data_IF_318535821093
#
_entry.id   IF_318535821093
#
_cell.length_a   1.000
_cell.length_b   1.000
_cell.length_c   1.000
_cell.angle_alpha   90.00
_cell.angle_beta   90.00
_cell.angle_gamma   90.00
#
_symmetry.space_group_name_H-M   'P 1'
#
loop_
_entity.id
_entity.type
_entity.pdbx_description
1 polymer ?
#
# COMPACT_ATOMS: atom_id res chain seq x y z
N UNK A 1 1.55 79.46 -34.24
CA UNK A 1 3.07 78.74 -34.68
C UNK A 1 3.09 77.66 -34.53
N UNK A 2 3.40 76.60 -35.45
CA UNK A 2 4.53 75.21 -35.01
C UNK A 2 4.06 74.35 -33.91
N UNK A 3 4.37 73.44 -33.83
CA UNK A 3 4.67 72.17 -34.52
C UNK A 3 4.07 71.02 -33.24
N UNK A 4 3.98 69.89 -34.60
CA UNK A 4 3.75 68.13 -33.88
C UNK A 4 4.30 67.21 -33.00
N UNK A 5 4.04 66.76 -32.08
CA UNK A 5 4.35 65.50 -31.99
C UNK A 5 3.56 64.34 -31.60
N UNK A 6 4.16 63.06 -32.11
CA UNK A 6 3.21 61.47 -31.77
C UNK A 6 3.96 61.21 -30.67
N UNK A 7 3.13 61.03 -29.44
CA UNK A 7 3.47 59.45 -28.75
C UNK A 7 2.39 58.60 -28.03
N UNK A 8 2.27 57.76 -28.73
CA UNK A 8 3.03 56.00 -28.70
C UNK A 8 1.49 55.94 -27.22
N UNK A 9 0.80 54.98 -27.48
CA UNK A 9 -0.19 53.82 -26.84
C UNK A 9 0.78 52.75 -26.38
N UNK A 10 0.87 52.95 -25.22
CA UNK A 10 1.43 51.36 -23.96
C UNK A 10 0.13 51.03 -23.20
N UNK A 11 -0.52 49.99 -23.25
CA UNK A 11 -1.25 49.44 -22.41
C UNK A 11 -0.19 48.37 -21.58
N UNK A 12 0.33 49.38 -20.22
CA UNK A 12 0.71 48.58 -18.94
C UNK A 12 -0.06 47.39 -18.63
N UNK A 13 0.29 46.21 -19.19
CA UNK A 13 -0.21 45.18 -18.64
C UNK A 13 0.36 44.57 -17.79
N UNK A 14 -0.08 45.09 -16.29
CA UNK A 14 0.61 44.21 -14.92
C UNK A 14 -0.12 43.18 -15.16
N UNK A 15 0.92 42.51 -15.45
CA UNK A 15 0.74 40.81 -15.37
C UNK A 15 1.47 40.78 -13.99
N UNK A 16 0.30 40.72 -12.85
CA UNK A 16 0.67 39.92 -11.63
C UNK A 16 1.44 38.53 -11.42
N UNK A 17 2.35 38.35 -12.05
CA UNK A 17 2.85 36.86 -12.16
C UNK A 17 2.87 36.58 -10.37
N UNK A 18 1.75 36.68 -10.20
CA UNK A 18 1.67 35.54 -8.60
C UNK A 18 2.77 34.04 -8.56
N UNK A 19 3.78 34.33 -7.81
CA UNK A 19 4.46 32.94 -8.03
C UNK A 19 4.03 31.69 -7.77
N UNK A 20 3.69 30.86 -8.81
CA UNK A 20 2.66 29.62 -8.12
C UNK A 20 3.44 28.95 -6.86
N UNK A 21 3.01 29.02 -5.58
CA UNK A 21 3.24 28.89 -4.46
C UNK A 21 3.27 27.00 -4.78
N UNK A 22 4.18 26.57 -5.32
CA UNK A 22 4.43 25.05 -5.09
C UNK A 22 3.71 24.36 -3.65
N UNK A 23 2.50 23.81 -4.18
CA UNK A 23 2.15 22.65 -2.91
C UNK A 23 3.29 22.23 -2.61
N UNK A 24 4.08 22.56 -1.36
CA UNK A 24 4.75 21.62 -0.63
C UNK A 24 4.80 20.39 -0.37
N UNK A 25 4.47 19.13 -1.15
CA UNK A 25 4.54 17.64 -0.57
C UNK A 25 4.94 17.81 1.25
N UNK A 26 4.50 18.07 2.40
CA UNK A 26 4.63 17.47 3.55
C UNK A 26 4.93 16.22 3.76
N UNK A 27 6.74 16.43 3.21
CA UNK A 27 7.03 14.67 3.55
C UNK A 27 7.43 15.14 5.64
N UNK A 28 7.09 13.76 5.60
CA UNK A 28 7.47 13.60 7.12
C UNK A 28 8.80 13.42 7.65
N UNK A 29 9.22 14.56 8.23
CA UNK A 29 10.64 14.31 9.01
C UNK A 29 10.96 13.87 9.86
N UNK A 30 11.96 12.85 9.72
CA UNK A 30 12.35 11.70 10.85
C UNK A 30 13.83 12.21 10.84
N UNK A 31 14.07 12.67 12.51
CA UNK A 31 15.26 12.96 12.85
C UNK A 31 15.50 11.91 13.72
N UNK A 32 16.87 11.63 13.67
CA UNK A 32 17.93 11.14 14.66
C UNK A 32 18.90 10.85 14.99
N UNK A 33 20.03 10.75 16.05
CA UNK A 33 21.22 11.31 16.37
C UNK A 33 21.72 9.57 16.23
N UNK A 34 22.53 9.50 16.23
CA UNK A 34 23.81 8.16 15.88
C UNK A 34 25.06 8.80 16.66
N UNK A 35 25.43 8.29 17.63
CA UNK A 35 26.26 8.49 18.77
C UNK A 35 27.64 7.94 18.56
N UNK A 36 29.42 8.09 18.98
CA UNK A 36 30.23 7.68 18.62
C UNK A 36 31.19 7.86 19.63
N UNK A 37 32.04 6.73 20.12
CA UNK A 37 32.91 6.65 20.69
C UNK A 37 33.95 7.77 19.92
N UNK A 38 35.24 8.05 21.40
CA UNK A 38 36.38 8.60 21.03
C UNK A 38 37.45 8.10 19.95
N UNK A 39 37.97 8.74 18.81
CA UNK A 39 38.33 8.24 17.43
C UNK A 39 37.71 6.97 16.75
N UNK A 40 36.22 6.75 17.23
CA UNK A 40 35.38 5.39 16.57
C UNK A 40 34.57 6.43 15.38
N UNK A 41 34.65 5.48 14.22
CA UNK A 41 33.75 5.88 12.96
C UNK A 41 33.20 4.59 12.89
N UNK A 42 32.98 3.44 13.25
CA UNK A 42 32.32 2.32 13.58
C UNK A 42 30.88 2.37 14.47
N UNK A 43 30.16 2.31 13.81
CA UNK A 43 28.47 1.55 14.55
C UNK A 43 28.55 0.71 15.68
N UNK A 44 28.38 0.95 17.02
CA UNK A 44 27.94 0.20 17.90
C UNK A 44 27.16 -0.70 17.75
N UNK A 45 26.92 -1.89 18.16
CA UNK A 45 25.90 -3.04 17.96
C UNK A 45 24.39 -1.95 18.80
N UNK A 46 24.64 -1.41 19.92
CA UNK A 46 23.53 -0.53 20.52
C UNK A 46 23.08 0.59 18.69
N UNK A 47 23.84 1.41 18.75
CA UNK A 47 23.40 1.99 17.56
C UNK A 47 23.00 1.07 16.14
N UNK A 48 23.25 0.37 15.85
CA UNK A 48 22.65 -0.85 15.03
C UNK A 48 21.06 -1.15 14.94
N UNK A 49 21.17 -1.84 16.45
CA UNK A 49 19.77 -1.80 17.00
C UNK A 49 18.82 -0.51 17.35
N UNK A 50 19.18 0.17 16.89
CA UNK A 50 18.48 1.74 17.30
C UNK A 50 18.04 2.01 15.44
N UNK A 51 18.92 2.15 14.61
CA UNK A 51 18.39 1.97 13.71
C UNK A 51 17.90 1.18 13.28
N UNK A 52 18.00 -0.23 13.31
CA UNK A 52 16.95 -1.40 12.91
C UNK A 52 15.33 -1.26 13.84
N UNK A 53 15.53 -0.77 14.65
CA UNK A 53 14.03 0.10 15.72
C UNK A 53 13.45 1.25 14.65
N UNK A 54 14.49 1.74 14.32
CA UNK A 54 14.19 3.11 13.14
C UNK A 54 13.23 2.38 11.95
N UNK A 55 13.92 1.69 11.41
CA UNK A 55 13.83 1.49 9.92
C UNK A 55 12.59 0.15 9.97
N UNK A 56 12.55 -0.54 11.26
CA UNK A 56 10.96 -1.38 11.52
C UNK A 56 9.96 -0.06 11.13
N UNK A 57 9.95 0.95 11.70
CA UNK A 57 8.72 2.35 11.41
C UNK A 57 8.78 2.77 10.88
N UNK A 58 10.01 2.92 9.58
CA UNK A 58 10.05 3.88 8.45
C UNK A 58 11.20 2.86 7.73
N UNK A 59 10.08 2.25 7.10
CA UNK A 59 11.36 1.22 6.18
C UNK A 59 11.90 1.89 5.34
N UNK A 60 12.65 0.96 4.49
CA UNK A 60 13.52 1.89 3.21
C UNK A 60 13.02 2.20 2.11
N UNK A 61 11.76 1.52 1.84
CA UNK A 61 11.10 1.53 0.65
C UNK A 61 10.18 3.12 0.88
N UNK A 62 9.72 3.66 1.66
CA UNK A 62 9.06 4.84 2.22
C UNK A 62 9.96 5.98 2.23
N UNK A 63 10.95 5.83 2.20
CA UNK A 63 12.59 7.14 2.40
C UNK A 63 12.19 7.46 1.03
N UNK A 64 12.21 8.82 1.24
CA UNK A 64 12.26 9.75 -0.41
C UNK A 64 13.73 10.05 -0.30
N UNK A 65 14.23 10.34 1.24
CA UNK A 65 15.62 11.26 0.71
C UNK A 65 15.88 10.62 1.94
N UNK A 66 17.62 10.82 2.28
CA UNK A 66 17.97 10.84 3.52
C UNK A 66 19.18 11.96 3.49
N UNK A 67 19.38 12.65 4.48
CA UNK A 67 20.39 13.83 4.92
C UNK A 67 21.01 13.32 5.86
N UNK A 68 22.55 13.13 5.75
CA UNK A 68 23.61 12.62 6.67
C UNK A 68 24.24 13.76 7.21
N UNK A 69 24.42 14.32 8.36
CA UNK A 69 25.86 15.18 8.60
C UNK A 69 26.34 14.47 9.52
N UNK A 70 27.69 14.51 9.83
CA UNK A 70 29.02 14.13 10.81
C UNK A 70 29.47 15.40 11.48
N UNK A 71 29.50 14.92 12.98
CA UNK A 71 30.13 16.17 13.66
C UNK A 71 31.07 15.10 14.47
N UNK A 72 32.02 15.97 15.09
CA UNK A 72 32.84 15.42 16.32
C UNK A 72 33.20 16.73 17.79
N UNK A 73 33.58 16.12 18.80
CA UNK A 73 33.89 17.12 19.84
C UNK A 73 35.08 18.14 19.18
N UNK A 74 35.25 18.62 20.46
CA UNK A 74 36.48 19.62 20.49
C UNK A 74 37.64 19.35 20.23
N UNK A 75 38.18 18.20 20.52
CA UNK A 75 39.35 17.74 21.27
C UNK A 75 40.56 17.31 20.15
N UNK A 76 40.16 17.90 19.11
CA UNK A 76 41.57 17.47 17.64
C UNK A 76 41.55 18.59 17.18
N UNK A 77 42.33 18.23 15.93
CA UNK A 77 42.41 19.51 15.23
C UNK A 77 41.61 19.60 14.11
N UNK A 78 41.11 20.37 13.42
CA UNK A 78 40.02 20.81 12.67
C UNK A 78 40.16 19.38 11.53
N UNK A 79 41.33 19.49 10.48
CA UNK A 79 41.59 18.60 9.73
C UNK A 79 41.43 17.13 10.07
N UNK A 80 41.86 16.90 11.05
CA UNK A 80 41.44 15.17 11.62
C UNK A 80 39.90 15.25 11.42
N UNK A 81 39.47 16.38 12.19
CA UNK A 81 38.02 16.12 12.86
C UNK A 81 36.87 16.52 11.58
N UNK A 82 37.32 16.46 9.82
CA UNK A 82 36.86 16.58 9.23
C UNK A 82 36.94 15.54 8.52
N UNK A 83 38.35 14.56 8.77
CA UNK A 83 38.60 13.67 8.08
C UNK A 83 37.54 12.48 9.17
N UNK A 84 37.56 12.10 10.37
CA UNK A 84 37.00 11.66 11.02
C UNK A 84 35.25 11.53 10.75
N UNK A 85 34.58 12.74 10.91
CA UNK A 85 33.00 13.15 10.38
C UNK A 85 32.88 12.68 9.41
N UNK A 86 33.97 12.50 8.27
CA UNK A 86 33.47 12.27 6.95
C UNK A 86 33.48 10.31 7.16
N UNK A 87 34.57 9.92 7.70
CA UNK A 87 33.99 8.05 8.06
C UNK A 87 33.28 8.35 8.84
N UNK A 88 32.15 8.65 9.66
CA UNK A 88 31.61 8.15 10.53
C UNK A 88 30.15 8.55 9.75
N UNK A 89 29.89 9.62 8.82
CA UNK A 89 28.61 9.38 8.06
C UNK A 89 29.23 9.03 7.02
N UNK A 90 30.38 7.78 5.94
CA UNK A 90 29.95 6.73 5.49
C UNK A 90 30.20 5.76 5.74
N UNK A 91 30.23 4.96 7.51
CA UNK A 91 29.84 4.46 8.22
C UNK A 91 27.85 4.20 8.50
N UNK A 92 27.43 5.32 8.57
CA UNK A 92 25.95 5.11 8.71
C UNK A 92 25.02 4.91 7.55
N UNK A 93 25.82 5.51 6.64
CA UNK A 93 25.48 5.72 4.96
C UNK A 93 25.55 3.88 4.65
N UNK A 94 26.95 3.75 4.38
CA UNK A 94 26.56 2.27 4.30
C UNK A 94 25.99 1.31 4.66
N UNK A 95 25.56 1.77 6.24
CA UNK A 95 24.27 0.60 6.91
C UNK A 95 23.10 0.72 6.21
N UNK A 96 22.58 1.94 6.02
CA UNK A 96 21.01 2.22 5.14
C UNK A 96 21.50 1.38 3.57
N UNK A 97 22.56 1.89 3.08
CA UNK A 97 22.41 1.13 1.72
C UNK A 97 22.48 -0.24 1.91
N UNK A 98 23.40 -1.21 2.44
CA UNK A 98 23.24 -2.72 3.28
C UNK A 98 21.86 -3.11 3.62
N UNK A 99 20.44 -2.16 4.46
CA UNK A 99 19.51 -2.57 4.45
C UNK A 99 18.34 -2.19 3.57
N UNK A 100 19.02 -1.69 2.08
CA UNK A 100 18.63 -1.74 0.37
C UNK A 100 18.12 -0.03 0.43
N UNK A 101 19.18 0.68 0.95
CA UNK A 101 18.27 2.53 0.60
C UNK A 101 19.39 2.38 -0.76
N UNK A 102 18.26 3.17 -2.02
CA UNK A 102 19.64 3.74 -2.95
C UNK A 102 20.45 4.62 -2.76
N UNK A 103 21.04 4.30 -2.79
CA UNK A 103 22.57 5.75 -2.46
C UNK A 103 22.26 6.58 -4.07
N UNK A 104 21.12 6.88 -4.46
CA UNK A 104 21.02 7.99 -5.22
C UNK A 104 19.83 9.25 -4.20
N UNK A 105 19.49 8.38 -3.32
CA UNK A 105 18.46 9.02 -2.30
C UNK A 105 18.78 9.64 -1.30
N UNK A 106 20.53 10.05 -1.22
CA UNK A 106 21.12 10.29 -0.17
C UNK A 106 22.40 11.59 -0.24
N UNK A 107 22.00 12.39 0.52
CA UNK A 107 22.48 13.57 0.47
C UNK A 107 23.54 13.58 1.54
N UNK A 108 24.61 13.92 1.87
CA UNK A 108 25.69 13.71 2.80
C UNK A 108 26.90 15.20 2.97
N UNK A 109 26.82 15.75 4.05
CA UNK A 109 27.74 16.37 4.59
C UNK A 109 28.45 16.50 5.75
N UNK A 110 29.89 17.04 5.72
CA UNK A 110 30.67 16.18 7.59
C UNK A 110 31.49 18.10 7.91
N UNK A 111 31.16 17.86 9.20
CA UNK A 111 31.65 19.21 9.62
C UNK A 111 32.46 19.56 10.62
N UNK A 112 33.30 18.15 10.81
CA UNK A 112 33.87 18.01 12.13
C UNK A 112 33.31 18.86 12.94
N UNK A 113 34.22 19.78 13.77
CA UNK A 113 33.79 20.52 15.16
C UNK A 113 33.39 21.53 14.78
N UNK A 114 33.24 22.21 13.63
CA UNK A 114 32.59 23.55 13.23
C UNK A 114 31.37 23.54 13.42
N UNK A 115 30.15 22.66 13.56
CA UNK A 115 28.92 23.00 14.11
C UNK A 115 28.15 22.16 15.30
N UNK A 116 28.74 22.50 16.22
CA UNK A 116 28.55 21.54 17.62
C UNK A 116 26.96 22.26 17.95
N UNK A 117 25.97 20.78 17.89
CA UNK A 117 24.64 21.04 18.71
C UNK A 117 24.39 21.28 20.68
N UNK A 118 26.10 20.87 21.46
CA UNK A 118 25.71 20.77 22.10
C UNK A 118 27.33 21.50 22.80
N UNK A 119 27.27 21.91 24.21
CA UNK A 119 28.65 22.63 25.05
C UNK A 119 29.67 22.08 24.51
N UNK A 120 30.74 22.08 24.19
CA UNK A 120 31.96 21.93 24.44
C UNK A 120 32.94 21.82 25.77
N UNK A 121 32.23 21.36 26.71
CA UNK A 121 32.78 21.40 28.46
C UNK A 121 32.89 19.58 28.00
N UNK A 122 33.92 19.06 28.80
CA UNK A 122 34.47 18.06 29.24
C UNK A 122 33.28 17.08 30.37
N UNK A 123 32.29 17.52 30.39
CA UNK A 123 31.43 16.76 30.77
C UNK A 123 29.81 16.76 29.70
N UNK A 124 30.35 17.43 28.59
CA UNK A 124 29.07 17.63 27.52
C UNK A 124 29.43 17.01 25.81
N UNK A 125 30.57 17.20 25.70
CA UNK A 125 31.54 17.45 24.51
C UNK A 125 31.11 15.87 23.75
N UNK A 126 31.43 14.88 24.83
CA UNK A 126 30.57 13.53 23.67
C UNK A 126 29.81 13.54 23.05
N UNK A 127 28.71 14.41 23.35
CA UNK A 127 27.05 14.01 22.81
C UNK A 127 27.58 15.05 21.25
N UNK A 128 28.53 15.71 21.01
CA UNK A 128 29.38 16.13 19.59
C UNK A 128 29.90 15.05 19.01
N UNK A 129 30.49 14.16 19.13
CA UNK A 129 30.60 12.92 18.37
C UNK A 129 29.19 12.17 17.90
N UNK A 130 28.40 13.14 17.10
CA UNK A 130 27.64 12.02 16.33
C UNK A 130 27.24 12.64 14.89
N UNK A 131 26.22 11.73 14.28
CA UNK A 131 25.93 12.12 13.20
C UNK A 131 24.68 12.19 13.15
N UNK A 132 24.17 13.59 12.47
CA UNK A 132 22.52 13.72 12.41
C UNK A 132 21.71 13.25 11.37
N UNK A 133 20.57 12.17 11.27
CA UNK A 133 20.03 11.72 9.71
C UNK A 133 18.92 12.35 9.95
N UNK A 134 18.44 12.57 8.82
CA UNK A 134 17.23 13.43 8.69
C UNK A 134 16.42 12.45 7.33
N UNK A 135 15.95 11.72 7.75
CA UNK A 135 14.73 10.85 6.62
C UNK A 135 13.88 11.63 6.70
N UNK A 136 13.63 11.92 5.03
CA UNK A 136 12.50 12.52 4.71
C UNK A 136 10.97 10.87 4.02
N UNK A 137 10.24 11.30 4.62
CA UNK A 137 9.67 9.37 4.49
C UNK A 137 8.31 10.54 3.92
N UNK A 138 7.84 9.31 2.97
CA UNK A 138 6.45 9.66 2.78
C UNK A 138 5.49 9.03 3.61
N UNK A 139 4.90 10.18 4.34
CA UNK A 139 3.68 9.70 5.85
C UNK A 139 2.87 9.14 5.05
N UNK A 140 2.41 9.12 3.99
CA UNK A 140 1.24 8.54 3.08
C UNK A 140 1.38 7.02 3.24
N UNK A 141 3.11 6.36 3.16
CA UNK A 141 3.45 5.04 3.32
C UNK A 141 3.32 4.56 4.50
N UNK A 142 3.49 5.41 5.70
CA UNK A 142 3.52 4.81 7.29
C UNK A 142 2.22 4.09 7.46
N UNK A 143 2.46 2.73 7.90
CA UNK A 143 1.38 2.37 8.96
C UNK A 143 0.71 3.66 9.87
N UNK A 144 -0.03 4.53 9.80
CA UNK A 144 -0.36 5.08 10.58
C UNK A 144 -1.76 4.51 10.78
N UNK A 145 -2.37 4.78 11.97
CA UNK A 145 -3.25 4.06 12.51
C UNK A 145 -4.90 5.05 12.50
N UNK A 146 -5.36 4.04 12.29
CA UNK A 146 -7.00 4.63 12.08
C UNK A 146 -7.36 5.71 11.46
N UNK A 147 -6.58 6.33 10.70
CA UNK A 147 -7.11 7.27 9.79
C UNK A 147 -8.20 7.14 8.86
N UNK A 148 -9.30 8.15 8.60
CA UNK A 148 -10.33 7.32 7.53
C UNK A 148 -9.81 8.37 6.34
N UNK A 149 -9.81 7.18 5.37
CA UNK A 149 -9.48 7.61 3.87
C UNK A 149 -10.60 9.36 3.77
N UNK A 150 -11.24 9.56 4.08
CA UNK A 150 -12.27 10.88 3.75
C UNK A 150 -11.46 12.14 3.89
N UNK A 151 -10.30 12.04 5.05
CA UNK A 151 -9.37 12.63 6.07
C UNK A 151 -8.37 13.19 5.43
N UNK A 152 -8.02 12.08 4.23
CA UNK A 152 -6.63 12.64 3.78
C UNK A 152 -6.90 13.36 2.26
N UNK A 153 -5.74 14.48 2.00
CA UNK A 153 -5.68 15.37 0.81
C UNK A 153 -5.19 13.99 -0.07
N UNK A 154 -6.37 14.31 -1.05
CA UNK A 154 -6.20 13.26 -2.50
C UNK A 154 -5.62 14.01 -3.66
N UNK A 155 -4.62 14.63 -3.77
CA UNK A 155 -3.60 15.31 -4.61
C UNK A 155 -3.31 14.20 -5.85
N UNK A 156 -3.22 15.02 -7.21
CA UNK A 156 -2.64 14.50 -8.07
C UNK A 156 -1.34 13.65 -7.82
N UNK A 157 -0.58 11.66 -7.57
CA UNK A 157 0.04 11.45 -7.31
C UNK A 157 0.31 10.90 -6.29
N UNK A 158 -0.49 10.88 -5.15
CA UNK A 158 -1.05 10.20 -4.22
C UNK A 158 -0.81 9.36 -4.08
N UNK A 159 -0.40 8.44 -3.08
CA UNK A 159 -0.20 6.53 -2.73
C UNK A 159 -0.80 6.51 -1.57
N UNK A 160 -1.55 6.22 -1.00
CA UNK A 160 -2.14 5.85 -0.02
C UNK A 160 -2.91 4.07 -0.08
N UNK A 161 -2.81 3.54 1.32
CA UNK A 161 -3.10 1.98 1.38
C UNK A 161 -4.64 2.14 1.66
N UNK A 162 -5.56 1.44 1.18
CA UNK A 162 -6.97 0.81 1.51
C UNK A 162 -6.57 0.76 3.13
N UNK A 163 -6.76 1.13 4.53
CA UNK A 163 -7.36 0.57 5.89
C UNK A 163 -8.58 -0.47 5.92
N UNK A 164 -7.98 -1.42 6.57
CA UNK A 164 -9.10 -2.83 7.26
C UNK A 164 -9.33 -3.39 5.87
N UNK A 165 -8.86 -3.43 4.74
CA UNK A 165 -9.07 -4.08 3.32
C UNK A 165 -7.55 -5.55 3.60
N UNK A 166 -8.63 -6.38 4.22
CA UNK A 166 -8.13 -7.56 4.20
C UNK A 166 -8.60 -8.66 3.89
N UNK A 167 -7.94 -9.85 3.16
CA UNK A 167 -8.15 -10.44 1.90
C UNK A 167 -8.03 -12.39 2.62
N UNK A 168 -8.92 -13.00 2.37
CA UNK A 168 -8.71 -14.59 2.69
C UNK A 168 -7.30 -14.73 2.14
N UNK A 169 -6.20 -16.04 2.89
CA UNK A 169 -5.46 -16.16 2.25
C UNK A 169 -5.70 -16.94 0.95
N UNK A 170 -4.01 -16.61 0.00
CA UNK A 170 -4.42 -16.98 -1.11
C UNK A 170 -5.44 -17.07 -1.84
N UNK A 171 -6.37 -15.95 -1.83
CA UNK A 171 -7.52 -15.47 -2.38
C UNK A 171 -7.36 -13.68 -2.47
N UNK A 172 -8.35 -13.61 -3.79
CA UNK A 172 -9.39 -12.45 -4.08
C UNK A 172 -10.56 -11.95 -3.35
N UNK A 173 -10.23 -12.58 -2.33
CA UNK A 173 -11.48 -12.97 -1.31
C UNK A 173 -11.81 -11.58 -0.50
N UNK A 174 -12.21 -10.44 -0.23
CA UNK A 174 -12.16 -9.83 1.20
C UNK A 174 -13.01 -10.58 2.20
N UNK A 175 -11.99 -10.09 2.96
CA UNK A 175 -12.70 -10.55 4.60
C UNK A 175 -14.01 -9.33 5.02
N UNK A 176 -14.70 -10.19 5.75
CA UNK A 176 -16.24 -9.21 6.17
C UNK A 176 -15.71 -8.08 6.87
N UNK A 177 -14.92 -7.57 7.74
CA UNK A 177 -14.18 -6.74 8.11
C UNK A 177 -13.96 -5.58 7.24
N UNK A 178 -13.48 -5.86 6.00
CA UNK A 178 -13.44 -4.65 5.05
C UNK A 178 -14.51 -4.03 4.73
N UNK A 179 -15.40 -4.29 4.62
CA UNK A 179 -16.85 -3.73 3.90
C UNK A 179 -16.78 -2.14 4.69
N UNK A 180 -16.26 -2.34 5.98
CA UNK A 180 -16.10 -0.67 6.43
C UNK A 180 -14.75 -0.30 5.32
N UNK A 181 -13.79 -0.48 4.91
CA UNK A 181 -13.46 -0.14 3.90
C UNK A 181 -13.61 0.39 2.32
N UNK A 182 -14.59 -0.43 1.99
CA UNK A 182 -15.41 -0.47 0.32
C UNK A 182 -16.59 0.75 0.93
N UNK A 183 -17.14 0.44 2.34
CA UNK A 183 -18.10 1.97 2.22
C UNK A 183 -17.63 3.17 2.42
N UNK A 184 -16.29 3.37 2.79
CA UNK A 184 -15.55 4.67 2.88
C UNK A 184 -15.17 4.51 1.59
N UNK A 185 -14.46 3.93 1.07
CA UNK A 185 -13.69 4.24 -0.73
C UNK A 185 -14.84 4.71 -1.51
N UNK A 186 -16.31 3.86 -1.58
CA UNK A 186 -16.95 3.99 -2.34
C UNK A 186 -17.97 5.72 -2.09
N UNK A 187 -17.79 5.97 -0.73
CA UNK A 187 -18.13 7.50 -0.28
C UNK A 187 -17.72 8.75 -1.12
N UNK A 188 -15.99 8.18 -0.89
CA UNK A 188 -14.94 8.91 -1.20
C UNK A 188 -15.08 9.20 -2.50
N UNK A 189 -15.24 8.25 -3.40
CA UNK A 189 -15.31 8.23 -4.89
C UNK A 189 -16.52 8.87 -5.51
N UNK A 190 -17.18 8.72 -4.37
CA UNK A 190 -18.99 9.97 -4.99
C UNK A 190 -18.72 11.21 -4.69
N UNK A 191 -18.30 11.16 -3.15
CA UNK A 191 -18.01 12.71 -2.82
C UNK A 191 -16.96 13.60 -3.77
N UNK A 192 -15.70 12.59 -4.25
CA UNK A 192 -14.90 13.41 -5.43
C UNK A 192 -15.59 13.17 -6.99
N UNK A 193 -16.22 13.80 -7.73
CA UNK A 193 -16.62 13.19 -8.66
C UNK A 193 -16.10 12.84 -9.76
N UNK A 194 -14.82 13.54 -9.89
CA UNK A 194 -13.65 13.44 -10.87
C UNK A 194 -12.28 12.79 -10.16
N UNK A 195 -12.30 12.38 -9.40
CA UNK A 195 -11.44 11.86 -8.81
C UNK A 195 -11.02 10.40 -9.47
N UNK A 196 -9.58 10.35 -9.99
CA UNK A 196 -9.40 9.15 -11.04
C UNK A 196 -8.43 8.51 -9.66
N UNK A 197 -8.34 7.16 -9.70
CA UNK A 197 -7.74 5.88 -9.21
C UNK A 197 -7.04 5.32 -10.02
N UNK A 198 -5.92 4.55 -9.59
CA UNK A 198 -5.53 3.59 -10.20
C UNK A 198 -5.03 2.45 -8.62
N UNK A 199 -5.64 1.17 -9.02
CA UNK A 199 -5.59 0.30 -8.36
C UNK A 199 -4.20 -0.58 -8.11
N UNK A 200 -3.75 -0.79 -7.07
CA UNK A 200 -2.64 -1.46 -7.04
C UNK A 200 -2.69 -2.58 -6.33
N UNK A 201 -2.38 -3.82 -6.82
CA UNK A 201 -2.73 -4.69 -6.13
C UNK A 201 -1.34 -5.44 -5.43
N UNK A 202 -0.98 -6.07 -4.37
CA UNK A 202 0.10 -6.45 -4.12
C UNK A 202 -0.14 -7.90 -3.11
N UNK A 203 0.86 -9.02 -3.24
CA UNK A 203 0.72 -10.08 -2.68
C UNK A 203 2.12 -10.61 -1.73
N UNK A 204 1.89 -11.19 -1.11
CA UNK A 204 3.00 -11.88 0.03
C UNK A 204 3.68 -13.40 -0.89
N UNK A 205 5.26 -13.30 -0.70
CA UNK A 205 6.17 -14.54 -0.53
C UNK A 205 6.49 -15.10 -1.49
N UNK A 206 5.25 -15.13 -2.33
CA UNK A 206 5.59 -15.51 -3.93
C UNK A 206 5.14 -14.40 -4.91
N UNK A 207 5.56 -15.03 -6.37
CA UNK A 207 5.46 -13.89 -7.25
C UNK A 207 4.23 -14.27 -8.16
N UNK A 208 3.22 -14.32 -7.08
CA UNK A 208 1.69 -14.54 -7.54
C UNK A 208 1.18 -13.08 -8.10
N UNK A 209 1.81 -12.73 -9.52
CA UNK A 209 0.73 -12.02 -10.30
C UNK A 209 -0.50 -12.13 -10.41
N UNK A 210 -1.32 -13.01 -10.39
CA UNK A 210 -2.66 -13.03 -11.27
C UNK A 210 -3.34 -12.81 -10.29
N UNK A 211 -2.69 -13.29 -8.63
CA UNK A 211 -3.39 -12.75 -7.18
C UNK A 211 -3.57 -11.61 -7.02
N UNK A 212 -2.57 -10.82 -7.36
CA UNK A 212 -2.30 -9.87 -7.02
C UNK A 212 -2.92 -8.85 -8.02
N UNK A 213 -3.44 -9.21 -9.52
CA UNK A 213 -4.24 -8.74 -10.68
C UNK A 213 -5.66 -8.64 -10.05
N UNK A 214 -6.15 -9.70 -9.93
CA UNK A 214 -7.33 -10.48 -8.80
C UNK A 214 -7.57 -9.63 -7.91
N UNK A 215 -6.99 -8.81 -6.78
CA UNK A 215 -7.48 -8.65 -5.80
C UNK A 215 -7.65 -6.58 -5.89
N UNK A 216 -6.82 -6.54 -7.07
CA UNK A 216 -6.95 -4.82 -7.59
C UNK A 216 -7.80 -5.21 -8.45
N UNK A 217 -8.31 -5.74 -9.15
CA UNK A 217 -9.70 -6.21 -10.57
C UNK A 217 -11.22 -6.36 -9.28
N UNK A 218 -10.99 -6.70 -7.76
CA UNK A 218 -11.93 -6.78 -7.52
C UNK A 218 -12.94 -5.43 -6.87
N UNK A 219 -11.38 -4.93 -6.42
CA UNK A 219 -11.84 -3.51 -5.55
C UNK A 219 -12.18 -2.56 -7.03
N UNK A 220 -11.88 -2.67 -8.19
CA UNK A 220 -12.61 -1.81 -9.18
C UNK A 220 -13.42 -2.27 -9.70
N UNK A 221 -14.00 -4.03 -9.58
CA UNK A 221 -15.20 -3.95 -10.06
C UNK A 221 -16.03 -3.77 -8.93
N UNK A 222 -15.88 -3.85 -7.93
CA UNK A 222 -16.78 -3.44 -6.83
C UNK A 222 -16.95 -1.93 -6.85
N UNK A 223 -16.13 -0.96 -7.22
CA UNK A 223 -16.58 0.28 -7.65
C UNK A 223 -17.53 0.64 -8.50
N UNK A 224 -16.90 -0.12 -9.71
CA UNK A 224 -17.72 0.07 -10.78
C UNK A 224 -19.88 -0.59 -10.56
N UNK A 225 -19.53 -1.41 -9.75
CA UNK A 225 -20.71 -1.89 -9.64
C UNK A 225 -21.61 -1.28 -8.65
N UNK A 226 -21.40 -0.75 -8.35
CA UNK A 226 -21.58 0.63 -7.41
C UNK A 226 -21.67 1.82 -7.99
N UNK A 227 -21.67 1.79 -9.55
CA UNK A 227 -21.76 3.45 -10.06
C UNK A 227 -20.57 4.16 -10.42
N UNK A 228 -19.36 4.07 -10.03
CA UNK A 228 -18.46 4.63 -10.40
C UNK A 228 -18.24 4.19 -11.82
N UNK A 229 -17.82 5.59 -12.50
CA UNK A 229 -17.64 5.32 -14.13
C UNK A 229 -16.00 4.50 -13.96
N UNK A 230 -16.05 3.67 -14.90
CA UNK A 230 -15.11 2.91 -15.70
C UNK A 230 -13.34 3.93 -16.20
N UNK A 231 -14.06 5.15 -16.75
CA UNK A 231 -13.45 6.37 -17.17
C UNK A 231 -11.67 6.48 -15.78
N UNK A 232 -12.95 6.67 -14.72
CA UNK A 232 -12.11 7.26 -13.12
C UNK A 232 -11.37 6.14 -12.32
N UNK A 233 -11.24 4.90 -13.33
CA UNK A 233 -10.66 3.85 -12.26
C UNK A 233 -9.53 3.43 -13.41
N UNK A 234 -8.05 2.64 -12.75
CA UNK A 234 -7.13 1.70 -13.10
C UNK A 234 -6.94 0.98 -12.13
N UNK A 235 -6.24 -0.58 -12.73
CA UNK A 235 -5.69 -1.44 -12.02
C UNK A 235 -5.47 -1.78 -12.53
N UNK A 236 -3.78 -2.30 -11.78
CA UNK A 236 -2.65 -3.28 -12.03
C UNK A 236 -1.91 -4.18 -10.43
N UNK A 237 -1.75 -5.06 -11.42
CA UNK A 237 -0.71 -6.19 -10.18
C UNK A 237 0.66 -5.98 -10.36
N UNK A 238 1.02 -5.92 -9.13
CA UNK A 238 2.91 -5.81 -9.17
C UNK A 238 3.35 -6.91 -8.16
N UNK A 239 2.61 -8.24 -8.08
CA UNK A 239 2.97 -9.23 -7.30
C UNK A 239 3.30 -9.34 -6.12
N UNK A 240 5.01 -9.65 -5.85
CA UNK A 240 5.69 -9.61 -4.72
C UNK A 240 6.76 -8.83 -4.97
N UNK A 241 6.99 -7.55 -5.56
CA UNK A 241 7.93 -6.95 -6.40
C UNK A 241 8.39 -6.36 -5.58
N UNK A 242 7.19 -5.15 -4.67
CA UNK A 242 7.27 -3.99 -4.04
C UNK A 242 6.66 -4.26 -2.81
N UNK A 243 7.44 -4.96 -2.00
CA UNK A 243 6.54 -5.52 -0.56
C UNK A 243 6.96 -4.17 0.22
N UNK A 244 6.16 -3.68 1.10
CA UNK A 244 6.28 -2.56 2.34
C UNK A 244 7.19 -2.78 3.31
N UNK A 245 7.39 -4.28 3.53
CA UNK A 245 8.33 -4.18 5.01
C UNK A 245 8.68 -5.57 4.66
N UNK A 246 10.07 -5.65 5.00
CA UNK A 246 10.31 -7.26 5.25
C UNK A 246 9.69 -8.40 5.65
N UNK A 247 9.24 -9.46 5.10
CA UNK A 247 8.82 -10.65 5.25
C UNK A 247 9.14 -11.09 6.37
N UNK A 248 9.45 -11.00 8.22
CA UNK A 248 9.56 -11.62 9.55
C UNK A 248 8.74 -12.15 10.21
N UNK A 249 7.28 -11.92 9.96
CA UNK A 249 6.17 -12.62 10.68
C UNK A 249 4.94 -12.32 9.95
N UNK A 250 3.91 -13.11 10.44
CA UNK A 250 2.52 -13.36 9.25
C UNK A 250 1.98 -11.54 9.67
N UNK A 251 2.27 -10.96 10.91
CA UNK A 251 2.00 -9.20 10.53
C UNK A 251 2.45 -8.65 9.48
N UNK A 252 4.02 -8.75 9.15
CA UNK A 252 4.52 -8.28 8.08
C UNK A 252 4.34 -8.73 6.95
N UNK A 253 3.98 -9.97 6.46
CA UNK A 253 3.35 -10.89 5.38
C UNK A 253 1.87 -10.33 5.40
N UNK A 254 1.02 -10.16 5.93
CA UNK A 254 -0.58 -9.40 5.98
C UNK A 254 -0.11 -7.79 5.44
N UNK A 255 0.48 -7.31 5.72
CA UNK A 255 0.57 -5.80 5.81
C UNK A 255 1.28 -5.96 3.77
N UNK A 256 1.92 -6.57 3.97
CA UNK A 256 2.52 -7.08 1.95
C UNK A 256 0.84 -7.74 1.05
N UNK A 257 0.44 -8.19 1.65
CA UNK A 257 -1.06 -8.52 0.82
C UNK A 257 -2.36 -7.53 1.00
N UNK A 258 -1.51 -6.21 0.03
CA UNK A 258 -2.78 -5.10 0.27
C UNK A 258 -2.91 -4.67 -1.16
N UNK A 259 -4.14 -4.22 -0.98
CA UNK A 259 -4.17 -3.20 -2.35
C UNK A 259 -4.14 -1.15 -1.74
N UNK A 260 -3.49 -1.12 -2.78
CA UNK A 260 -2.80 0.49 -2.57
C UNK A 260 -3.69 1.33 -3.79
N UNK A 261 -3.66 2.56 -3.35
CA UNK A 261 -4.72 3.56 -4.45
C UNK A 261 -3.48 4.52 -4.94
N UNK A 262 -3.31 4.56 -6.69
CA UNK A 262 -2.55 6.01 -7.10
C UNK A 262 -3.80 6.72 -7.43
N UNK A 263 -3.67 8.09 -6.48
CA UNK A 263 -4.05 9.40 -7.18
C UNK A 263 -3.94 9.86 -8.55
N UNK A 264 -4.54 9.41 -9.93
CA UNK A 264 -3.98 9.77 -11.11
C UNK A 264 -4.82 11.07 -11.25
N UNK A 265 -5.46 11.80 -10.84
CA UNK A 265 -6.38 12.85 -11.20
C UNK A 265 -7.33 13.34 -9.75
N UNK A 266 -7.54 14.65 -9.54
CA UNK A 266 -8.19 15.63 -8.36
C UNK A 266 -8.31 16.85 -8.55
N UNK A 267 -9.40 17.09 -9.03
CA UNK A 267 -9.54 18.98 -8.81
C UNK A 267 -10.38 18.97 -7.43
N UNK A 268 -10.08 18.40 -6.61
CA UNK A 268 -10.39 19.20 -4.77
C UNK A 268 -11.49 19.20 -4.90
N UNK A 269 -12.86 19.14 -6.03
CA UNK A 269 -13.99 19.57 -5.92
C UNK A 269 -14.26 18.17 -4.76
N UNK A 270 -15.39 18.92 -4.00
CA UNK A 270 -16.36 18.01 -3.07
C UNK A 270 -17.87 18.68 -3.33
N UNK A 271 -18.83 16.97 -3.72
CA UNK A 271 -19.97 17.26 -3.34
C UNK A 271 -20.77 16.61 -1.76
N UNK A 272 -21.41 16.83 -1.94
CA UNK A 272 -22.23 16.12 -0.76
C UNK A 272 -22.93 14.82 -1.20
N UNK A 273 -22.52 13.68 -0.73
CA UNK A 273 -23.13 12.30 -0.98
C UNK A 273 -23.79 11.81 0.59
N UNK A 274 -25.01 11.71 0.81
CA UNK A 274 -25.78 11.29 1.47
C UNK A 274 -26.33 9.78 1.44
N UNK A 275 -26.09 8.93 0.53
CA UNK A 275 -26.56 8.20 0.17
C UNK A 275 -26.18 6.80 0.54
N UNK A 276 -26.71 5.94 1.86
CA UNK A 276 -26.62 4.52 1.87
C UNK A 276 -26.66 3.43 1.32
N UNK A 277 -26.22 2.78 0.81
CA UNK A 277 -26.21 1.73 -0.22
C UNK A 277 -25.65 0.49 0.45
N UNK A 278 -26.57 -0.66 0.22
CA UNK A 278 -26.49 -1.68 0.71
C UNK A 278 -25.10 -2.49 -0.18
N UNK A 279 -24.07 -2.60 0.59
CA UNK A 279 -22.97 -3.27 -0.23
C UNK A 279 -22.74 -4.83 -0.77
N UNK A 280 -22.48 -4.57 -1.91
CA UNK A 280 -22.52 -5.90 -2.48
C UNK A 280 -20.45 -6.47 -3.35
N UNK A 281 -20.29 -7.08 -3.03
CA UNK A 281 -19.12 -7.68 -3.52
C UNK A 281 -18.26 -9.17 -4.37
N UNK A 282 -18.41 -8.91 -5.49
CA UNK A 282 -17.83 -10.30 -6.54
C UNK A 282 -16.69 -10.53 -6.19
N UNK A 283 -16.18 -11.47 -5.73
CA UNK A 283 -14.78 -11.75 -6.09
C UNK A 283 -14.56 -13.40 -6.91
N UNK A 284 -13.41 -13.70 -7.10
CA UNK A 284 -13.36 -14.81 -8.09
C UNK A 284 -12.75 -16.00 -6.84
N UNK A 285 -12.69 -17.29 -6.95
CA UNK A 285 -12.68 -17.98 -5.60
C UNK A 285 -11.42 -19.03 -6.65
N UNK A 286 -10.34 -18.94 -6.16
CA UNK A 286 -8.76 -18.84 -6.83
C UNK A 286 -8.77 -20.49 -6.22
N UNK A 287 -8.36 -21.59 -7.03
CA UNK A 287 -7.05 -22.95 -6.59
C UNK A 287 -8.52 -23.36 -5.91
N UNK A 288 -9.82 -23.54 -6.07
CA UNK A 288 -10.56 -24.87 -5.60
C UNK A 288 -11.02 -25.69 -6.63
N UNK A 289 -9.89 -26.45 -6.75
CA UNK A 289 -9.49 -27.85 -7.61
C UNK A 289 -10.16 -28.87 -7.26
N UNK A 290 -10.78 -29.61 -8.24
CA UNK A 290 -11.32 -30.71 -8.12
C UNK A 290 -10.10 -32.10 -8.72
N UNK A 291 -10.36 -33.61 -8.12
CA UNK A 291 -9.53 -34.15 -9.49
C UNK A 291 -10.07 -34.39 -10.76
N UNK A 292 -9.45 -34.44 -11.55
CA UNK A 292 -9.76 -34.72 -13.07
C UNK A 292 -10.63 -35.51 -12.87
N UNK A 293 -11.85 -35.27 -14.00
CA UNK A 293 -13.09 -35.69 -14.29
C UNK A 293 -13.86 -36.47 -12.95
N UNK A 294 -13.93 -36.00 -12.00
CA UNK A 294 -14.34 -35.89 -11.10
C UNK A 294 -14.98 -34.68 -10.50
N UNK A 295 -16.27 -35.21 -9.29
CA UNK A 295 -16.78 -33.97 -8.57
C UNK A 295 -15.91 -33.90 -6.74
N UNK A 296 -14.87 -34.51 -7.16
CA UNK A 296 -14.13 -34.79 -5.42
C UNK A 296 -12.99 -33.95 -5.46
N UNK A 297 -12.97 -33.21 -4.38
CA UNK A 297 -11.79 -32.27 -3.93
C UNK A 297 -10.94 -32.61 -3.75
N UNK A 298 -9.79 -32.15 -4.76
CA UNK A 298 -8.71 -32.34 -4.59
C UNK A 298 -8.02 -31.99 -3.09
N UNK A 299 -6.80 -32.38 -2.16
CA UNK A 299 -6.27 -32.32 -1.25
C UNK A 299 -6.14 -30.57 -1.05
N UNK A 300 -5.41 -29.82 -1.82
CA UNK A 300 -5.33 -28.62 -2.15
C UNK A 300 -6.64 -27.88 -2.24
N UNK A 301 -7.46 -28.45 -3.43
CA UNK A 301 -8.77 -27.81 -3.12
C UNK A 301 -9.56 -27.75 -2.04
N UNK A 302 -9.58 -29.29 -1.09
CA UNK A 302 -10.65 -28.55 0.30
C UNK A 302 -9.25 -27.84 1.24
N UNK A 303 -7.96 -27.67 0.97
CA UNK A 303 -7.58 -26.75 1.80
C UNK A 303 -8.04 -24.90 1.57
N UNK A 304 -8.27 -24.53 0.00
CA UNK A 304 -8.71 -23.60 0.25
C UNK A 304 -10.20 -23.13 0.42
N UNK A 305 -11.04 -24.19 0.05
CA UNK A 305 -12.26 -24.31 0.76
C UNK A 305 -12.29 -24.41 2.11
N UNK A 306 -11.30 -24.41 3.42
CA UNK A 306 -10.98 -24.77 4.49
C UNK A 306 -11.47 -23.51 5.01
N UNK A 307 -10.29 -22.59 4.18
CA UNK A 307 -10.11 -21.21 4.84
C UNK A 307 -11.28 -19.97 4.17
N UNK A 308 -11.74 -20.52 3.28
CA UNK A 308 -13.11 -19.88 2.70
C UNK A 308 -14.64 -19.67 3.95
N UNK A 309 -14.16 -21.35 4.41
CA UNK A 309 -15.46 -21.45 5.17
C UNK A 309 -14.63 -20.75 6.90
N UNK A 310 -14.15 -20.75 7.04
CA UNK A 310 -13.70 -20.38 7.75
C UNK A 310 -13.57 -18.56 8.06
N UNK A 311 -13.67 -17.86 6.99
CA UNK A 311 -14.20 -16.65 6.95
C UNK A 311 -15.60 -16.35 7.03
N UNK A 312 -16.46 -17.22 6.33
CA UNK A 312 -17.68 -17.15 6.28
C UNK A 312 -18.10 -17.56 7.30
N UNK A 313 -17.83 -18.54 8.73
CA UNK A 313 -18.53 -18.78 9.75
C UNK A 313 -18.23 -17.27 10.87
N UNK A 314 -16.92 -16.39 10.39
CA UNK A 314 -16.82 -15.45 11.34
C UNK A 314 -17.56 -13.97 10.98
N UNK A 315 -18.05 -14.33 9.91
CA UNK A 315 -18.94 -13.26 9.18
C UNK A 315 -20.61 -12.90 9.50
N UNK A 316 -20.64 -12.05 10.79
CA UNK A 316 -21.56 -11.77 10.70
C UNK A 316 -22.49 -10.65 10.08
N UNK A 317 -23.87 -10.66 9.95
CA UNK A 317 -24.27 -9.46 9.32
C UNK A 317 -24.37 -10.08 7.58
N UNK A 318 -23.60 -11.07 6.77
CA UNK A 318 -23.30 -11.43 5.38
C UNK A 318 -24.20 -12.55 5.35
N UNK A 319 -24.34 -12.37 3.87
CA UNK A 319 -25.13 -13.41 2.78
C UNK A 319 -23.82 -13.57 1.71
N UNK A 320 -23.76 -15.02 1.91
CA UNK A 320 -22.96 -15.53 0.58
C UNK A 320 -23.48 -16.44 -0.41
N UNK A 321 -23.29 -15.94 -1.61
CA UNK A 321 -23.57 -17.09 -3.07
C UNK A 321 -22.55 -17.27 -3.98
N UNK A 322 -22.39 -18.23 -3.79
CA UNK A 322 -21.02 -18.99 -4.36
C UNK A 322 -21.76 -20.08 -5.28
N UNK A 323 -21.25 -19.20 -6.92
CA UNK A 323 -21.46 -19.94 -8.34
C UNK A 323 -20.44 -20.39 -8.85
N UNK A 324 -20.74 -20.97 -9.47
CA UNK A 324 -19.81 -22.58 -10.10
C UNK A 324 -20.20 -22.72 -11.53
N UNK A 325 -19.42 -22.01 -12.36
CA UNK A 325 -20.04 -21.66 -14.13
C UNK A 325 -19.54 -23.19 -14.67
N UNK A 326 -20.49 -23.42 -15.45
CA UNK A 326 -20.29 -24.57 -16.71
C UNK A 326 -19.62 -24.43 -17.73
N UNK A 327 -17.67 -23.86 -17.45
CA UNK A 327 -16.93 -23.89 -18.48
C UNK A 327 -16.37 -25.31 -19.61
N UNK A 328 -16.66 -25.83 -18.47
CA UNK A 328 -16.23 -27.16 -18.88
C UNK A 328 -17.05 -27.99 -20.26
N UNK A 329 -18.54 -27.82 -20.46
CA UNK A 329 -19.29 -28.29 -21.40
C UNK A 329 -19.60 -29.48 -20.80
N UNK A 330 -19.32 -29.51 -19.41
CA UNK A 330 -20.22 -30.89 -19.07
C UNK A 330 -20.92 -30.48 -17.74
N UNK A 331 -22.26 -29.99 -18.17
CA UNK A 331 -23.25 -30.21 -17.42
C UNK A 331 -23.72 -31.01 -16.36
N UNK A 332 -23.17 -31.95 -16.55
CA UNK A 332 -23.57 -32.96 -15.19
C UNK A 332 -22.62 -33.12 -14.38
N UNK A 333 -21.42 -32.95 -14.50
CA UNK A 333 -20.03 -32.83 -13.58
C UNK A 333 -19.72 -31.58 -12.83
N UNK A 334 -19.84 -30.45 -13.62
CA UNK A 334 -20.87 -29.48 -13.25
C UNK A 334 -21.54 -28.91 -11.67
N UNK A 335 -22.90 -29.96 -12.09
CA UNK A 335 -23.49 -30.06 -10.67
C UNK A 335 -23.67 -30.84 -9.10
N UNK A 336 -22.60 -31.96 -9.95
CA UNK A 336 -22.33 -33.08 -8.97
C UNK A 336 -21.21 -32.02 -8.50
N UNK A 337 -19.91 -31.45 -8.81
CA UNK A 337 -18.83 -29.95 -8.47
C UNK A 337 -19.48 -29.65 -7.00
N UNK A 338 -20.81 -28.43 -7.73
CA UNK A 338 -21.27 -27.69 -7.27
C UNK A 338 -22.19 -28.55 -5.84
N UNK A 339 -22.72 -29.39 -6.14
CA UNK A 339 -23.46 -29.95 -4.82
C UNK A 339 -21.80 -30.79 -3.74
N UNK A 340 -20.97 -30.94 -4.17
CA UNK A 340 -19.48 -31.13 -3.62
C UNK A 340 -18.74 -29.96 -2.72
N UNK A 341 -19.01 -28.77 -3.11
CA UNK A 341 -19.00 -27.65 -2.87
C UNK A 341 -19.74 -27.27 -1.55
N UNK A 342 -20.89 -27.11 -1.86
CA UNK A 342 -22.40 -27.37 -0.77
C UNK A 342 -22.11 -27.61 0.49
N UNK A 343 -22.23 -29.49 0.77
CA UNK A 343 -21.78 -30.44 1.36
C UNK A 343 -20.54 -30.26 2.04
N UNK A 344 -19.57 -29.94 1.30
CA UNK A 344 -18.21 -29.78 2.01
C UNK A 344 -18.32 -28.04 3.05
N UNK A 345 -18.62 -27.26 2.32
CA UNK A 345 -18.86 -26.28 3.46
C UNK A 345 -19.93 -26.25 4.89
N UNK A 346 -20.92 -27.44 4.73
CA UNK A 346 -21.83 -27.56 5.34
C UNK A 346 -21.12 -28.32 6.50
N UNK A 347 -20.16 -29.69 6.05
CA UNK A 347 -19.26 -30.43 6.99
C UNK A 347 -18.09 -29.38 7.30
N UNK A 348 -17.70 -28.58 7.29
CA UNK A 348 -16.93 -27.50 7.56
C UNK A 348 -17.58 -26.75 8.62
N UNK A 349 -18.78 -26.87 8.86
CA UNK A 349 -19.41 -26.16 10.09
C UNK A 349 -20.15 -24.69 9.39
N UNK A 350 -20.06 -24.30 8.39
CA UNK A 350 -20.80 -23.26 7.70
C UNK A 350 -22.20 -23.00 7.56
N UNK A 351 -23.33 -22.40 8.38
CA UNK A 351 -24.45 -22.23 8.26
C UNK A 351 -25.67 -22.22 7.29
N UNK A 352 -26.36 -23.02 6.92
CA UNK A 352 -27.35 -23.17 5.93
C UNK A 352 -27.65 -21.79 5.39
N UNK A 353 -28.21 -20.96 6.59
CA UNK A 353 -28.92 -19.61 6.11
C UNK A 353 -27.68 -18.52 5.88
N UNK A 354 -26.28 -18.65 5.93
CA UNK A 354 -25.70 -17.77 5.21
C UNK A 354 -25.00 -18.15 3.65
N UNK A 355 -25.27 -19.09 3.31
CA UNK A 355 -24.69 -19.43 2.00
C UNK A 355 -26.23 -20.29 1.22
N UNK A 356 -25.42 -19.88 -0.07
CA UNK A 356 -25.95 -20.85 -1.62
C UNK A 356 -24.95 -20.93 -1.93
N UNK A 357 -24.99 -22.29 -2.70
CA UNK A 357 -23.92 -22.57 -3.70
C UNK A 357 -24.95 -22.54 -5.17
N UNK A 358 -24.49 -22.24 -6.19
CA UNK A 358 -24.71 -22.47 -7.54
C UNK A 358 -24.52 -23.26 -8.77
N UNK A 359 -25.20 -23.45 -10.03
CA UNK A 359 -24.40 -23.67 -11.19
C UNK A 359 -24.85 -22.64 -12.04
N UNK A 360 -24.01 -21.75 -12.80
CA UNK A 360 -24.53 -21.04 -13.17
C UNK A 360 -23.90 -21.53 -15.13
N UNK A 361 -24.30 -21.01 -16.25
CA UNK A 361 -24.12 -21.05 -17.38
C UNK A 361 -22.37 -20.31 -17.77
N UNK A 362 -21.77 -21.17 -18.42
CA UNK A 362 -20.46 -20.50 -19.12
C UNK A 362 -21.37 -18.77 -19.46
N UNK A 363 -20.17 -17.65 -19.07
CA UNK A 363 -20.32 -16.72 -19.90
C UNK A 363 -19.31 -16.80 -20.84
N UNK A 364 -19.96 -15.21 -22.03
CA UNK A 364 -18.98 -15.04 -23.16
C UNK A 364 -17.34 -14.77 -23.14
N UNK A 365 -17.44 -14.14 -21.92
CA UNK A 365 -16.43 -13.46 -21.79
C UNK A 365 -15.17 -14.34 -20.90
N UNK A 366 -16.17 -16.00 -20.59
CA UNK A 366 -15.44 -16.65 -20.26
C UNK A 366 -14.37 -17.75 -21.18
N UNK A 367 -13.28 -18.24 -20.93
CA UNK A 367 -12.58 -19.24 -21.84
C UNK A 367 -12.91 -20.76 -21.13
N UNK A 368 -13.45 -21.38 -21.89
CA UNK A 368 -13.64 -22.78 -22.06
C UNK A 368 -12.28 -23.97 -21.77
N UNK A 369 -12.29 -24.38 -20.48
CA UNK A 369 -11.75 -25.69 -20.05
C UNK A 369 -11.88 -26.78 -19.55
N UNK A 370 -11.01 -27.58 -20.23
CA UNK A 370 -11.56 -29.69 -19.97
C UNK A 370 -11.09 -29.46 -18.27
N UNK A 371 -10.51 -28.75 -18.06
CA UNK A 371 -10.06 -28.85 -16.19
C UNK A 371 -10.75 -28.73 -15.43
N UNK A 372 -10.96 -27.82 -15.49
CA UNK A 372 -11.67 -26.86 -14.18
C UNK A 372 -12.60 -26.30 -14.28
N UNK A 373 -13.75 -25.89 -13.32
CA UNK A 373 -14.95 -25.24 -13.30
C UNK A 373 -13.92 -23.74 -12.97
N UNK A 374 -14.89 -22.78 -13.49
CA UNK A 374 -14.50 -21.05 -12.93
C UNK A 374 -15.70 -21.21 -11.69
N UNK A 375 -15.00 -20.89 -10.57
CA UNK A 375 -16.11 -20.40 -9.64
C UNK A 375 -15.85 -18.84 -8.77
N UNK A 376 -17.02 -18.38 -8.58
CA UNK A 376 -17.01 -16.91 -7.54
C UNK A 376 -17.66 -16.58 -6.63
N UNK A 377 -17.88 -15.90 -5.66
CA UNK A 377 -18.25 -15.62 -4.52
C UNK A 377 -19.41 -14.46 -4.41
N UNK A 378 -20.49 -14.06 -4.42
CA UNK A 378 -20.92 -12.90 -4.00
C UNK A 378 -21.39 -12.92 -2.61
N UNK A 379 -20.52 -11.44 -1.88
CA UNK A 379 -21.02 -10.93 -0.48
C UNK A 379 -21.48 -10.21 -0.61
N UNK A 380 -22.91 -10.38 0.04
CA UNK A 380 -23.82 -8.90 0.16
C UNK A 380 -23.98 -8.77 2.05
N UNK A 381 -24.40 -7.67 2.24
CA UNK A 381 -24.75 -7.42 3.55
C UNK A 381 -25.99 -7.95 3.42
N UNK A 382 -26.71 -8.12 5.19
CA UNK A 382 -28.06 -8.51 5.12
C UNK A 382 -28.99 -7.53 4.95
#
# INVERSE_FOLDING_TARGET
MKLRFSVFATFLFLTFFLPKASAQSTDSLVYFECLFELDRFQLSANQRLRIDSLLKKTPVNIIKNIRIYGHTDSLADIEYNRKLSRRRVQSVLKYFVLQGLDPINAQTDYYGEEKPAYNNSPEERFKNRRVEVILSVDASLLPMADRSLSDYPLNTGDRLRISNLNFVPNQAVPMSTSFSAFEELLKVMNENPDLELSLRGHVCCSNDFELSVARARMVYDFLVDHGISKNRLDYKGFGNKVPLFEEVDEESEALNRRVELEVLYNSERRITYLAKQKLQVTAPLMDIKFNEASARLSPSGDFMLTLLAEMLKESEGMLFEISLYDNIGDAVLSSQRMSTLEKTLRKKGVPNKIFKVEKLPIQKSMPRTPDYNWISIVIREK
#
